data_IF_125987807349
#
_entry.id   IF_125987807349
#
_cell.length_a   1.000
_cell.length_b   1.000
_cell.length_c   1.000
_cell.angle_alpha   90.00
_cell.angle_beta   90.00
_cell.angle_gamma   90.00
#
_symmetry.space_group_name_H-M   'P 1'
#
loop_
_entity.id
_entity.type
_entity.pdbx_description
1 polymer ?
#
# COMPACT_ATOMS: atom_id res chain seq x y z
N UNK A 1 -7.73 -12.57 11.16
CA UNK A 1 -7.38 -11.31 10.69
C UNK A 1 -7.97 -11.47 9.03
N UNK A 2 -8.84 -10.64 8.71
CA UNK A 2 -9.45 -11.11 7.21
C UNK A 2 -9.38 -9.75 6.58
N UNK A 3 -8.86 -9.93 4.83
CA UNK A 3 -8.51 -8.64 3.92
C UNK A 3 -8.58 -9.13 2.67
N UNK A 4 -9.28 -7.63 1.95
CA UNK A 4 -9.34 -7.85 0.72
C UNK A 4 -8.35 -7.70 -0.14
N UNK A 5 -7.80 -8.67 -0.85
CA UNK A 5 -6.44 -8.61 -1.47
C UNK A 5 -6.47 -8.06 -2.96
N UNK A 6 -7.28 -8.75 -3.88
CA UNK A 6 -8.12 -8.29 -5.62
C UNK A 6 -9.64 -7.87 -5.33
N UNK A 7 -9.75 -7.15 -6.38
CA UNK A 7 -11.14 -6.61 -6.83
C UNK A 7 -11.18 -6.61 -8.37
N UNK A 8 -11.98 -7.12 -9.18
CA UNK A 8 -11.95 -6.91 -10.58
C UNK A 8 -11.02 -7.73 -11.26
N UNK A 9 -10.24 -8.79 -10.35
CA UNK A 9 -9.01 -9.11 -10.99
C UNK A 9 -7.61 -8.03 -11.07
N UNK A 10 -7.95 -7.16 -10.30
CA UNK A 10 -6.23 -6.46 -9.77
C UNK A 10 -6.52 -6.40 -8.18
N UNK A 11 -5.33 -6.12 -8.02
CA UNK A 11 -4.40 -6.16 -6.56
C UNK A 11 -5.35 -4.88 -6.12
N UNK A 12 -5.39 -5.06 -4.69
CA UNK A 12 -5.67 -4.07 -3.79
C UNK A 12 -4.86 -3.53 -2.93
N UNK A 13 -5.04 -2.22 -2.41
CA UNK A 13 -4.38 -1.99 -1.10
C UNK A 13 -4.24 -0.85 -0.08
N UNK A 14 -4.16 -1.69 0.83
CA UNK A 14 -4.43 -0.34 2.11
C UNK A 14 -3.13 -0.17 2.47
N UNK A 15 -2.82 2.09 2.41
CA UNK A 15 -2.21 2.16 2.71
C UNK A 15 -1.79 3.09 4.39
N UNK A 16 -1.21 3.28 4.72
CA UNK A 16 -1.41 3.57 6.68
C UNK A 16 -0.04 4.31 7.23
N UNK A 17 -0.30 5.55 7.31
CA UNK A 17 1.07 5.99 8.02
C UNK A 17 2.02 5.50 9.20
N UNK A 18 1.48 4.42 10.05
CA UNK A 18 1.51 3.80 11.11
C UNK A 18 2.41 2.25 10.08
N UNK A 19 3.89 2.13 10.23
CA UNK A 19 4.67 1.63 9.88
C UNK A 19 4.29 -0.13 10.25
N UNK A 20 4.40 -0.80 9.34
CA UNK A 20 4.10 -2.21 9.20
C UNK A 20 2.57 -2.41 8.93
N UNK A 21 1.83 -1.23 8.94
CA UNK A 21 0.41 -1.59 8.76
C UNK A 21 0.14 -1.03 7.35
N UNK A 22 1.00 -1.34 6.03
CA UNK A 22 0.71 -1.36 4.86
C UNK A 22 0.37 -2.66 4.15
N UNK A 23 -1.01 -3.05 3.81
CA UNK A 23 -1.48 -4.18 3.08
C UNK A 23 -1.40 -4.39 1.79
N UNK A 24 -0.52 -4.68 1.22
CA UNK A 24 -0.26 -5.19 -0.03
C UNK A 24 1.26 -5.78 -0.38
N UNK A 25 1.66 -6.74 -1.27
CA UNK A 25 2.84 -7.64 -1.14
C UNK A 25 3.38 -7.01 -2.25
N UNK A 26 2.79 -6.71 -3.26
CA UNK A 26 3.48 -5.80 -4.46
C UNK A 26 3.71 -4.39 -4.20
N UNK A 27 4.96 -4.62 -4.03
CA UNK A 27 6.29 -3.20 -4.00
C UNK A 27 5.60 -2.17 -5.06
N UNK A 28 5.74 -2.74 -6.58
CA UNK A 28 5.70 -1.90 -7.94
C UNK A 28 4.18 -1.44 -7.69
N UNK A 29 3.12 -2.29 -7.60
CA UNK A 29 1.94 -1.54 -6.83
C UNK A 29 1.86 -0.36 -6.26
N UNK A 30 2.02 -0.70 -5.06
CA UNK A 30 2.05 -0.01 -3.68
C UNK A 30 2.81 1.86 -4.14
N UNK A 31 3.93 1.37 -5.34
CA UNK A 31 4.91 2.59 -5.37
C UNK A 31 3.93 3.23 -6.39
N UNK A 32 3.29 2.58 -7.32
CA UNK A 32 2.44 3.41 -8.50
C UNK A 32 1.08 4.09 -7.50
N UNK A 33 0.62 3.81 -6.82
CA UNK A 33 -0.65 3.80 -6.17
C UNK A 33 -0.04 5.55 -5.18
N UNK A 34 1.48 5.18 -4.61
CA UNK A 34 2.00 6.38 -4.08
C UNK A 34 1.89 7.77 -5.08
N UNK A 35 2.61 7.39 -5.63
CA UNK A 35 3.10 8.41 -6.67
C UNK A 35 1.13 8.94 -7.39
N UNK A 36 0.32 8.16 -8.00
CA UNK A 36 -1.02 8.62 -8.55
C UNK A 36 -2.24 9.49 -7.59
N UNK A 37 -1.39 9.06 -6.38
CA UNK A 37 -1.99 10.12 -4.94
C UNK A 37 -0.99 11.36 -4.14
N UNK A 38 0.26 11.45 -4.95
CA UNK A 38 1.07 12.46 -4.04
C UNK A 38 1.30 12.35 -2.77
N UNK A 39 1.51 10.82 -2.26
CA UNK A 39 1.73 10.79 -1.02
C UNK A 39 3.22 11.22 -0.80
N UNK A 40 3.38 11.52 0.71
CA UNK A 40 4.64 11.94 1.24
C UNK A 40 5.11 10.22 1.55
N UNK A 41 7.16 10.72 1.55
CA UNK A 41 7.88 9.22 1.20
C UNK A 41 7.54 8.64 2.60
N UNK A 42 7.85 7.13 2.96
CA UNK A 42 7.76 6.69 3.97
C UNK A 42 8.83 7.07 5.09
N UNK A 43 8.38 7.72 6.21
CA UNK A 43 9.12 7.73 7.33
C UNK A 43 9.77 5.96 7.60
N UNK A 44 11.03 5.88 6.92
CA UNK A 44 11.14 4.01 8.20
C UNK A 44 11.36 4.60 9.46
N UNK A 45 10.64 4.35 10.57
CA UNK A 45 10.77 3.75 12.28
C UNK A 45 12.15 3.47 12.30
N UNK A 46 13.07 4.57 13.09
CA UNK A 46 14.19 4.36 13.26
C UNK A 46 13.95 3.00 14.21
#
# INVERSE_FOLDING_TARGET
MIKLVECNGKPVAKLSDSPGKTICHDKAFVRALREAFDLPPIKKAS
#
